data_IF_675888729086
#
_entry.id   IF_675888729086
#
_cell.length_a   1.000
_cell.length_b   1.000
_cell.length_c   1.000
_cell.angle_alpha   90.00
_cell.angle_beta   90.00
_cell.angle_gamma   90.00
#
_symmetry.space_group_name_H-M   'P 1'
#
loop_
_entity.id
_entity.type
_entity.pdbx_description
1 polymer ?
#
# COMPACT_ATOMS: atom_id res chain seq x y z
N UNK A 1 65.65 -5.30 -38.15
CA UNK A 1 66.74 -4.24 -37.07
C UNK A 1 65.14 -4.42 -36.19
N UNK A 2 65.27 -5.60 -34.98
CA UNK A 2 64.34 -5.68 -33.80
C UNK A 2 64.48 -3.93 -33.49
N UNK A 3 62.89 -3.43 -33.24
CA UNK A 3 62.48 -2.18 -32.64
C UNK A 3 62.84 -2.80 -31.27
N UNK A 4 63.84 -1.78 -30.46
CA UNK A 4 63.20 -1.87 -29.04
C UNK A 4 62.23 -0.52 -28.73
N UNK A 5 61.39 -0.76 -27.68
CA UNK A 5 60.47 -0.08 -27.13
C UNK A 5 60.95 -0.21 -26.06
N UNK A 6 60.76 1.40 -25.00
CA UNK A 6 60.68 1.53 -23.85
C UNK A 6 58.92 1.80 -23.00
N UNK A 7 59.42 1.21 -21.65
CA UNK A 7 58.00 1.05 -20.88
C UNK A 7 58.44 0.75 -19.05
N UNK A 8 57.77 1.21 -18.48
CA UNK A 8 58.02 1.36 -16.76
C UNK A 8 57.57 0.02 -16.10
N UNK A 9 58.38 -1.16 -16.11
CA UNK A 9 57.66 -2.11 -15.64
C UNK A 9 57.91 -2.10 -14.05
N UNK A 10 56.83 -2.65 -13.75
CA UNK A 10 56.32 -2.68 -12.17
C UNK A 10 56.68 -3.71 -11.45
N UNK A 11 57.32 -4.79 -10.52
CA UNK A 11 57.30 -5.76 -9.92
C UNK A 11 56.10 -6.11 -8.74
N UNK A 12 55.62 -7.37 -8.73
CA UNK A 12 55.30 -7.76 -8.00
C UNK A 12 54.66 -6.79 -6.37
N UNK A 13 56.61 -6.33 -5.82
CA UNK A 13 56.61 -5.51 -4.85
C UNK A 13 55.90 -4.03 -5.26
N UNK A 14 55.62 -3.54 -6.49
CA UNK A 14 55.64 -2.44 -7.24
C UNK A 14 56.55 -1.68 -7.23
N UNK A 15 58.04 -2.08 -7.06
CA UNK A 15 58.88 -1.26 -7.39
C UNK A 15 59.47 -1.12 -9.21
N UNK A 16 59.37 0.54 -9.55
CA UNK A 16 59.60 0.46 -10.71
C UNK A 16 60.92 0.34 -11.72
N UNK A 17 60.89 -0.36 -12.86
CA UNK A 17 62.36 -0.23 -13.64
C UNK A 17 61.96 0.21 -15.22
N UNK A 18 62.79 1.27 -15.75
CA UNK A 18 63.22 1.74 -16.81
C UNK A 18 63.43 0.23 -17.45
N UNK A 19 62.24 -0.46 -18.50
CA UNK A 19 62.46 -1.26 -19.37
C UNK A 19 62.40 -1.34 -20.43
N UNK A 20 63.57 -2.10 -21.45
CA UNK A 20 63.48 -2.26 -23.02
C UNK A 20 62.63 -3.37 -22.98
N UNK A 21 61.61 -3.48 -24.08
CA UNK A 21 60.59 -4.32 -24.45
C UNK A 21 60.83 -4.94 -25.90
N UNK A 22 60.98 -6.09 -25.89
CA UNK A 22 60.98 -6.90 -26.94
C UNK A 22 60.23 -7.79 -26.90
N UNK A 23 59.36 -7.76 -27.79
CA UNK A 23 57.92 -8.65 -28.28
C UNK A 23 58.08 -9.74 -29.41
N UNK A 24 57.48 -11.33 -29.00
CA UNK A 24 58.02 -12.12 -30.05
C UNK A 24 56.13 -12.42 -29.87
N UNK A 25 56.12 -13.38 -31.02
CA UNK A 25 55.09 -14.30 -31.20
C UNK A 25 54.14 -14.54 -29.97
N UNK A 26 55.09 -14.66 -28.78
CA UNK A 26 54.60 -15.51 -27.56
C UNK A 26 54.44 -14.54 -26.68
N UNK A 27 55.85 -14.26 -26.08
CA UNK A 27 56.47 -13.57 -25.05
C UNK A 27 56.46 -12.05 -25.23
N UNK A 28 56.26 -11.41 -24.49
CA UNK A 28 56.46 -9.94 -23.91
C UNK A 28 57.96 -10.19 -23.06
N UNK A 29 58.72 -9.82 -23.53
CA UNK A 29 60.35 -9.69 -22.89
C UNK A 29 60.33 -8.48 -22.43
N UNK A 30 60.85 -8.18 -21.13
CA UNK A 30 61.08 -6.84 -20.15
C UNK A 30 63.17 -6.81 -19.86
N UNK A 31 63.66 -6.08 -20.37
CA UNK A 31 64.89 -6.15 -19.93
C UNK A 31 65.11 -4.94 -18.86
N UNK A 32 65.46 -5.15 -17.91
CA UNK A 32 65.98 -3.57 -17.15
C UNK A 32 66.91 -4.25 -16.14
N UNK A 33 67.22 -3.07 -15.56
CA UNK A 33 68.47 -3.30 -14.25
C UNK A 33 67.70 -3.09 -13.21
N UNK A 34 68.60 -4.27 -12.37
CA UNK A 34 67.97 -3.96 -10.78
C UNK A 34 68.76 -3.10 -10.30
N UNK A 35 68.19 -3.00 -8.64
CA UNK A 35 69.03 -2.08 -7.50
C UNK A 35 70.98 -2.19 -7.55
N UNK A 36 71.39 -3.52 -7.76
CA UNK A 36 72.51 -3.67 -8.32
C UNK A 36 73.32 -3.43 -9.24
N UNK A 37 72.61 -2.84 -10.59
CA UNK A 37 72.95 -2.30 -11.56
C UNK A 37 73.04 -4.20 -12.54
N UNK A 38 72.93 -5.19 -12.53
CA UNK A 38 72.60 -6.52 -13.08
C UNK A 38 71.61 -6.43 -13.94
N UNK A 39 71.52 -6.74 -15.35
CA UNK A 39 70.22 -6.85 -16.21
C UNK A 39 69.15 -7.82 -16.61
N UNK A 40 68.09 -7.77 -15.61
CA UNK A 40 67.52 -8.86 -15.80
C UNK A 40 66.46 -9.29 -17.07
N UNK A 41 66.24 -10.14 -17.29
CA UNK A 41 65.11 -10.51 -18.42
C UNK A 41 64.26 -10.93 -17.56
N UNK A 42 62.31 -10.31 -17.65
CA UNK A 42 61.93 -10.60 -17.15
C UNK A 42 60.64 -11.30 -18.50
N UNK A 43 60.37 -12.49 -18.65
CA UNK A 43 59.11 -12.96 -19.84
C UNK A 43 58.18 -12.98 -19.42
N UNK A 44 56.97 -12.30 -19.81
CA UNK A 44 55.52 -12.68 -19.13
C UNK A 44 55.45 -12.98 -20.72
N UNK A 45 54.54 -14.82 -20.73
CA UNK A 45 54.11 -15.62 -21.75
C UNK A 45 52.36 -14.26 -22.18
N UNK A 46 52.38 -14.43 -23.62
CA UNK A 46 50.96 -13.51 -23.75
C UNK A 46 50.05 -14.11 -23.34
N UNK A 47 49.73 -15.60 -22.72
CA UNK A 47 48.76 -16.32 -22.37
C UNK A 47 48.36 -15.69 -20.72
N UNK A 48 49.05 -14.90 -19.97
CA UNK A 48 48.93 -14.62 -18.39
C UNK A 48 48.34 -12.99 -18.54
N UNK A 49 48.50 -12.70 -19.47
CA UNK A 49 48.39 -11.10 -19.40
C UNK A 49 46.62 -11.48 -19.29
N UNK A 50 46.45 -10.28 -17.86
CA UNK A 50 45.28 -10.27 -17.53
C UNK A 50 44.32 -9.43 -17.93
N UNK A 51 44.82 -8.21 -18.71
CA UNK A 51 43.93 -6.85 -18.64
C UNK A 51 44.93 -5.78 -19.33
N UNK A 52 44.38 -5.25 -19.91
CA UNK A 52 44.71 -3.57 -20.87
C UNK A 52 43.85 -2.80 -20.10
N UNK A 53 44.45 -1.76 -19.48
CA UNK A 53 43.65 -0.34 -19.23
C UNK A 53 44.53 0.61 -20.21
N UNK A 54 43.84 1.65 -20.26
CA UNK A 54 43.88 2.72 -21.22
C UNK A 54 43.27 4.01 -20.69
N UNK A 55 44.43 4.62 -20.00
CA UNK A 55 43.94 6.12 -19.70
C UNK A 55 44.13 7.12 -20.71
N UNK A 56 43.79 8.42 -20.57
CA UNK A 56 44.37 9.65 -21.76
C UNK A 56 45.57 9.68 -22.14
N UNK A 57 46.77 9.11 -20.91
CA UNK A 57 47.63 9.46 -21.52
C UNK A 57 48.50 8.24 -21.22
N UNK A 58 47.97 7.40 -21.28
CA UNK A 58 49.09 6.14 -20.90
C UNK A 58 47.99 4.70 -21.08
N UNK A 59 48.74 3.94 -21.12
CA UNK A 59 48.36 2.58 -21.25
C UNK A 59 48.86 1.27 -20.36
N UNK A 60 48.24 0.89 -19.58
CA UNK A 60 48.64 -0.06 -18.49
C UNK A 60 48.44 -1.64 -18.60
N UNK A 61 49.33 -2.60 -18.67
CA UNK A 61 49.12 -3.89 -19.08
C UNK A 61 49.26 -4.22 -17.89
N UNK A 62 48.17 -5.35 -17.47
CA UNK A 62 48.21 -6.17 -16.11
C UNK A 62 48.64 -7.97 -16.46
N UNK A 63 49.62 -8.07 -15.84
CA UNK A 63 49.86 -9.79 -15.84
C UNK A 63 50.21 -10.43 -14.37
N UNK A 64 49.77 -11.65 -14.40
CA UNK A 64 49.33 -12.63 -12.99
C UNK A 64 50.94 -13.37 -13.24
N UNK A 65 51.14 -13.83 -12.68
CA UNK A 65 52.77 -14.50 -12.67
C UNK A 65 52.26 -15.69 -11.80
N UNK A 66 53.01 -16.62 -12.06
CA UNK A 66 52.39 -18.09 -11.20
C UNK A 66 51.89 -18.28 -9.84
N UNK A 67 52.67 -17.35 -9.03
CA UNK A 67 52.26 -16.80 -7.91
C UNK A 67 50.83 -16.58 -7.36
N UNK A 68 50.37 -16.17 -8.48
CA UNK A 68 49.07 -15.10 -8.06
C UNK A 68 49.05 -13.40 -8.07
N UNK A 69 50.46 -13.18 -7.58
CA UNK A 69 50.58 -11.74 -7.89
C UNK A 69 50.82 -10.93 -8.84
N UNK A 70 50.05 -9.83 -9.11
CA UNK A 70 50.25 -8.77 -10.91
C UNK A 70 51.25 -8.05 -10.29
N UNK A 71 52.06 -8.30 -11.71
CA UNK A 71 52.86 -7.23 -12.11
C UNK A 71 52.38 -5.94 -13.22
N UNK A 72 52.82 -5.35 -13.83
CA UNK A 72 52.25 -4.42 -14.17
C UNK A 72 53.07 -3.15 -15.23
N UNK A 73 52.69 -3.34 -16.69
CA UNK A 73 53.50 -2.57 -17.48
C UNK A 73 53.03 -1.37 -17.86
N UNK A 74 53.76 -0.26 -17.63
CA UNK A 74 52.85 1.28 -18.06
C UNK A 74 54.28 1.71 -19.57
N UNK A 75 52.94 1.52 -20.60
CA UNK A 75 53.24 1.62 -21.75
C UNK A 75 52.39 3.34 -21.74
N UNK A 76 53.73 4.22 -22.56
CA UNK A 76 53.22 5.55 -23.13
C UNK A 76 53.66 5.77 -24.46
N UNK A 77 54.38 4.57 -25.05
CA UNK A 77 54.85 4.76 -26.76
C UNK A 77 53.07 4.19 -27.15
N UNK A 78 52.79 4.83 -27.95
CA UNK A 78 51.53 4.24 -28.72
C UNK A 78 52.00 3.33 -29.27
N UNK A 79 53.15 3.26 -30.38
CA UNK A 79 53.51 2.36 -31.07
C UNK A 79 54.10 1.36 -31.04
N UNK A 80 54.35 1.38 -29.29
CA UNK A 80 54.40 -0.23 -28.86
C UNK A 80 53.03 -0.87 -28.18
N UNK A 81 52.27 0.13 -27.83
CA UNK A 81 50.55 -0.42 -27.41
C UNK A 81 50.39 -1.04 -28.85
N UNK A 82 50.32 -0.12 -30.02
CA UNK A 82 49.71 -0.86 -31.36
C UNK A 82 50.43 -2.39 -31.74
N UNK A 83 51.74 -2.23 -31.69
CA UNK A 83 52.94 -4.33 -32.08
C UNK A 83 52.15 -4.92 -30.61
N UNK A 84 51.52 -4.76 -29.23
CA UNK A 84 51.43 -5.58 -28.75
C UNK A 84 50.14 -6.22 -29.17
N UNK A 85 48.92 -5.13 -29.36
CA UNK A 85 47.65 -5.72 -30.01
C UNK A 85 48.04 -6.12 -31.07
N UNK A 86 48.66 -6.17 -32.37
CA UNK A 86 48.82 -6.51 -33.50
C UNK A 86 49.60 -8.01 -33.42
N UNK A 87 50.31 -8.28 -32.88
CA UNK A 87 51.10 -9.23 -32.22
C UNK A 87 49.95 -10.56 -31.17
N UNK A 88 49.48 -9.75 -30.34
CA UNK A 88 48.61 -10.72 -29.40
C UNK A 88 46.71 -10.19 -29.73
N UNK A 89 46.72 -9.85 -30.99
CA UNK A 89 45.39 -9.69 -32.03
C UNK A 89 43.99 -11.12 -31.68
N UNK A 90 44.36 -12.28 -31.00
CA UNK A 90 43.61 -13.33 -31.05
C UNK A 90 43.36 -13.06 -29.71
N UNK A 91 43.51 -12.62 -28.77
CA UNK A 91 43.20 -12.63 -27.09
C UNK A 91 42.50 -11.62 -26.96
N UNK A 92 41.53 -11.41 -26.83
CA UNK A 92 40.37 -10.51 -26.09
C UNK A 92 40.78 -10.11 -25.04
N UNK A 93 41.67 -8.97 -24.52
CA UNK A 93 42.12 -8.56 -23.69
C UNK A 93 40.99 -8.01 -23.19
N UNK A 94 40.55 -8.79 -21.49
CA UNK A 94 39.38 -8.87 -21.26
C UNK A 94 39.54 -7.41 -20.35
N UNK A 95 39.51 -6.22 -21.26
CA UNK A 95 38.87 -4.99 -20.40
C UNK A 95 37.24 -5.35 -20.18
N UNK A 96 37.23 -5.57 -19.30
CA UNK A 96 36.26 -5.35 -18.58
C UNK A 96 36.20 -4.00 -17.87
N UNK A 97 35.52 -3.11 -18.70
CA UNK A 97 35.11 -2.09 -18.11
C UNK A 97 34.05 -2.07 -16.97
N UNK A 98 35.22 -1.91 -16.00
CA UNK A 98 34.48 -2.16 -14.72
C UNK A 98 33.98 -0.86 -14.32
N UNK A 99 32.97 -0.50 -15.39
CA UNK A 99 31.94 0.60 -15.03
C UNK A 99 30.96 0.13 -13.85
N UNK A 100 31.37 0.73 -13.18
CA UNK A 100 30.99 0.61 -10.97
C UNK A 100 29.43 1.68 -12.12
N UNK A 101 28.49 1.15 -12.50
CA UNK A 101 27.24 1.04 -13.05
C UNK A 101 26.26 1.29 -11.67
N UNK A 102 26.84 1.42 -11.01
CA UNK A 102 25.73 1.95 -9.26
C UNK A 102 24.71 3.03 -9.33
N UNK A 103 25.02 3.91 -10.77
CA UNK A 103 23.65 4.73 -10.62
C UNK A 103 22.61 4.33 -11.34
N UNK A 104 23.30 3.13 -12.54
CA UNK A 104 21.71 3.07 -13.50
C UNK A 104 21.31 1.92 -12.76
N UNK A 105 21.80 0.96 -12.19
CA UNK A 105 20.81 -0.09 -11.93
C UNK A 105 19.74 0.12 -10.42
N UNK A 106 20.46 0.56 -9.45
CA UNK A 106 19.84 1.45 -8.07
C UNK A 106 18.73 2.28 -8.76
N UNK A 107 18.36 2.98 -9.52
CA UNK A 107 17.28 3.51 -10.10
C UNK A 107 16.01 2.96 -10.79
N UNK A 108 16.63 1.84 -11.33
CA UNK A 108 15.83 0.78 -11.51
C UNK A 108 15.12 -0.15 -10.83
N UNK A 109 15.42 -0.50 -9.76
CA UNK A 109 15.52 -1.30 -8.43
C UNK A 109 14.20 -0.31 -7.74
N UNK A 110 14.66 1.21 -7.47
CA UNK A 110 13.75 2.10 -6.91
C UNK A 110 12.60 1.80 -7.51
N UNK A 111 13.00 2.21 -8.88
CA UNK A 111 11.26 2.43 -9.59
C UNK A 111 10.68 1.40 -9.59
N UNK A 112 10.95 0.17 -10.07
CA UNK A 112 10.25 -1.35 -9.65
C UNK A 112 9.49 -1.26 -8.48
N UNK A 113 10.66 -1.12 -7.36
CA UNK A 113 9.93 -0.87 -6.08
C UNK A 113 8.66 -0.31 -5.45
N UNK A 114 9.05 1.23 -6.05
CA UNK A 114 7.99 1.87 -5.83
C UNK A 114 6.46 1.65 -6.46
N UNK A 115 6.66 1.18 -8.32
CA UNK A 115 5.39 0.31 -9.17
C UNK A 115 5.04 -0.39 -8.00
N UNK A 116 5.47 -1.10 -7.77
CA UNK A 116 5.12 -2.46 -6.82
C UNK A 116 4.15 -1.42 -5.52
N UNK A 117 4.88 -0.71 -4.82
CA UNK A 117 3.91 -0.36 -3.56
C UNK A 117 3.03 0.72 -4.18
N UNK A 118 3.03 0.84 -5.35
CA UNK A 118 1.39 1.88 -6.02
C UNK A 118 0.78 0.96 -6.89
N UNK A 119 1.08 0.12 -6.78
CA UNK A 119 0.36 -1.18 -7.44
C UNK A 119 -0.53 -1.88 -6.08
N UNK A 120 -0.04 -2.27 -5.02
CA UNK A 120 -0.46 -2.82 -3.92
C UNK A 120 -1.40 -1.16 -3.43
N UNK A 121 -1.09 -0.25 -3.03
CA UNK A 121 -1.99 1.14 -3.07
C UNK A 121 -3.01 1.05 -4.07
N UNK A 122 -2.98 1.13 -4.67
CA UNK A 122 -4.04 0.91 -5.72
C UNK A 122 -4.96 0.26 -5.63
N UNK A 123 -4.48 -1.45 -5.10
CA UNK A 123 -5.18 -2.84 -4.58
C UNK A 123 -6.09 -2.38 -3.56
N UNK A 124 -4.94 -2.11 -2.76
CA UNK A 124 -5.99 -2.05 -1.74
C UNK A 124 -7.50 -0.59 -1.68
N UNK A 125 -6.49 0.42 -1.92
CA UNK A 125 -8.11 1.55 -2.37
C UNK A 125 -9.14 0.88 -3.24
N UNK A 126 -8.85 0.50 -4.02
CA UNK A 126 -9.85 0.35 -5.52
C UNK A 126 -10.41 -1.05 -5.51
N UNK A 127 -9.60 -1.87 -5.61
CA UNK A 127 -10.04 -3.75 -6.33
C UNK A 127 -10.70 -3.84 -4.74
N UNK A 128 -9.93 -3.83 -3.34
CA UNK A 128 -10.54 -4.19 -2.25
C UNK A 128 -11.94 -3.95 -1.90
N UNK A 129 -12.01 -2.51 -1.64
CA UNK A 129 -13.34 -2.46 -1.49
C UNK A 129 -15.02 -3.19 -2.43
N UNK A 130 -14.19 -3.22 -3.78
CA UNK A 130 -14.88 -3.44 -4.68
C UNK A 130 -15.48 -4.79 -4.88
N UNK A 131 -14.25 -5.67 -3.95
CA UNK A 131 -14.44 -7.10 -3.81
C UNK A 131 -15.55 -7.47 -2.55
N UNK A 132 -15.28 -6.22 -1.36
CA UNK A 132 -16.18 -6.15 -0.23
C UNK A 132 -17.39 -6.31 -0.66
N UNK A 133 -17.46 -5.22 -1.53
CA UNK A 133 -18.94 -4.90 -1.97
C UNK A 133 -19.84 -5.68 -2.96
N UNK A 134 -18.99 -6.25 -3.89
CA UNK A 134 -19.84 -7.37 -4.45
C UNK A 134 -20.12 -8.59 -3.90
N UNK A 135 -19.62 -9.28 -3.02
CA UNK A 135 -19.84 -10.07 -1.35
C UNK A 135 -20.93 -9.81 -0.63
N UNK A 136 -21.11 -8.14 -0.04
CA UNK A 136 -22.26 -8.31 0.49
C UNK A 136 -23.70 -8.24 -0.48
N UNK A 137 -23.39 -7.59 -1.74
CA UNK A 137 -24.87 -7.91 -2.68
C UNK A 137 -25.32 -8.94 -3.00
N UNK A 138 -24.44 -9.99 -3.03
CA UNK A 138 -24.44 -11.58 -3.29
C UNK A 138 -24.62 -12.19 -1.92
N UNK A 139 -24.57 -11.47 -0.99
CA UNK A 139 -25.01 -12.33 0.83
C UNK A 139 -26.49 -12.27 0.46
N UNK A 140 -27.11 -13.91 1.23
CA UNK A 140 -28.54 -13.57 1.63
C UNK A 140 -29.47 -13.28 2.35
N UNK A 141 -30.45 -12.82 1.84
CA UNK A 141 -31.52 -12.10 2.96
C UNK A 141 -31.34 -12.38 4.02
N UNK A 142 -31.84 -14.04 4.10
CA UNK A 142 -31.65 -14.65 5.15
C UNK A 142 -30.40 -14.90 6.52
N UNK A 143 -29.39 -15.00 5.90
CA UNK A 143 -28.22 -14.57 6.34
C UNK A 143 -28.14 -12.97 7.08
N UNK A 144 -28.27 -12.28 6.64
CA UNK A 144 -28.23 -11.01 7.03
C UNK A 144 -29.02 -10.61 7.96
N UNK A 145 -30.26 -10.82 7.83
CA UNK A 145 -31.23 -11.16 9.29
C UNK A 145 -31.01 -11.79 10.16
N UNK A 146 -30.24 -13.24 10.20
CA UNK A 146 -29.65 -13.80 11.27
C UNK A 146 -28.48 -13.50 11.87
N UNK A 147 -27.53 -12.93 11.08
CA UNK A 147 -26.40 -11.88 11.17
C UNK A 147 -26.77 -10.91 11.99
N UNK A 148 -27.60 -9.90 11.47
CA UNK A 148 -28.21 -8.79 12.54
C UNK A 148 -28.69 -9.09 14.01
N UNK A 149 -29.86 -10.06 14.19
CA UNK A 149 -29.88 -10.79 14.97
C UNK A 149 -28.97 -11.27 16.25
N UNK A 150 -27.80 -11.44 15.61
CA UNK A 150 -26.36 -11.94 16.53
C UNK A 150 -25.99 -10.57 17.17
N UNK A 151 -25.92 -9.62 15.91
CA UNK A 151 -25.24 -8.39 16.44
C UNK A 151 -25.93 -7.79 17.02
N UNK A 152 -27.36 -7.45 17.10
CA UNK A 152 -28.29 -6.94 17.83
C UNK A 152 -28.22 -7.66 19.44
N UNK A 153 -28.33 -8.45 19.40
CA UNK A 153 -28.16 -9.53 20.90
C UNK A 153 -26.95 -8.73 21.91
N UNK A 154 -25.61 -9.10 20.78
CA UNK A 154 -24.53 -8.35 21.85
C UNK A 154 -24.74 -6.87 22.18
N UNK A 155 -25.51 -5.90 21.22
CA UNK A 155 -25.11 -4.35 21.27
C UNK A 155 -26.26 -4.55 22.88
N UNK A 156 -26.92 -4.93 23.18
CA UNK A 156 -29.00 -5.25 23.63
C UNK A 156 -28.17 -6.00 25.28
N UNK A 157 -27.13 -6.66 24.99
CA UNK A 157 -26.99 -7.37 26.32
C UNK A 157 -25.96 -6.15 27.43
N UNK A 158 -25.39 -5.51 26.99
CA UNK A 158 -24.19 -4.87 27.65
C UNK A 158 -25.04 -3.23 27.76
N UNK A 159 -26.53 -2.83 27.27
CA UNK A 159 -27.24 -1.22 27.12
C UNK A 159 -28.43 -1.98 28.20
N UNK A 160 -29.26 -0.68 28.35
CA UNK A 160 -30.35 -0.38 29.19
C UNK A 160 -31.32 0.05 28.13
N UNK A 161 -32.17 -0.77 27.63
CA UNK A 161 -33.53 -0.62 27.22
C UNK A 161 -34.63 -0.25 27.38
N UNK A 162 -35.00 0.68 26.87
CA UNK A 162 -36.72 1.43 27.29
C UNK A 162 -37.62 0.74 26.63
N UNK A 163 -37.76 -0.13 27.57
CA UNK A 163 -39.42 -0.85 26.79
C UNK A 163 -40.40 0.17 26.36
N UNK A 164 -40.71 1.08 27.12
CA UNK A 164 -42.04 2.12 26.78
C UNK A 164 -41.87 2.60 25.49
N UNK A 165 -40.56 3.27 25.79
CA UNK A 165 -40.26 4.28 23.98
C UNK A 165 -40.12 3.19 23.06
N UNK A 166 -39.31 2.02 23.29
CA UNK A 166 -39.32 0.99 22.01
C UNK A 166 -40.47 0.65 21.79
N UNK A 167 -41.69 0.89 22.80
CA UNK A 167 -42.76 -0.22 22.11
C UNK A 167 -43.32 1.70 21.13
N UNK A 168 -43.50 2.48 21.80
CA UNK A 168 -43.95 3.97 21.09
C UNK A 168 -43.42 4.13 19.68
N UNK A 169 -42.06 3.64 19.98
CA UNK A 169 -41.38 3.89 18.25
C UNK A 169 -41.76 2.65 17.32
N UNK A 170 -41.88 1.80 17.92
CA UNK A 170 -42.56 0.32 16.81
C UNK A 170 -44.26 0.54 16.49
N UNK A 171 -44.46 1.19 17.56
CA UNK A 171 -45.48 1.86 16.75
C UNK A 171 -46.15 3.13 15.76
N UNK A 172 -45.36 3.86 16.34
CA UNK A 172 -45.42 4.92 15.44
C UNK A 172 -44.50 4.71 13.99
N UNK A 173 -43.45 4.05 13.72
CA UNK A 173 -43.14 3.59 12.46
C UNK A 173 -43.87 2.72 11.96
N UNK A 174 -44.50 1.65 12.27
CA UNK A 174 -45.70 1.12 11.67
C UNK A 174 -46.40 2.02 11.33
N UNK A 175 -47.19 3.21 11.77
CA UNK A 175 -47.83 3.73 11.37
C UNK A 175 -47.55 4.95 10.20
N UNK A 176 -46.17 4.66 10.22
CA UNK A 176 -45.61 5.45 8.77
C UNK A 176 -45.83 4.44 7.54
N UNK A 177 -45.71 3.58 7.59
CA UNK A 177 -46.22 2.58 6.27
C UNK A 177 -44.77 2.43 5.69
N UNK A 178 -43.77 2.79 5.77
CA UNK A 178 -42.69 2.75 4.80
C UNK A 178 -42.60 1.92 4.22
N UNK A 179 -42.77 1.08 2.88
CA UNK A 179 -42.45 0.08 2.25
C UNK A 179 -40.95 -0.49 2.18
N UNK A 180 -40.48 -0.87 3.14
CA UNK A 180 -38.80 -1.52 3.23
C UNK A 180 -38.90 -3.19 3.04
N UNK A 181 -37.95 -3.59 2.34
CA UNK A 181 -37.88 -5.19 2.26
C UNK A 181 -37.87 -5.65 3.27
N UNK A 182 -37.34 -5.50 4.29
CA UNK A 182 -36.98 -5.89 5.57
C UNK A 182 -37.39 -5.84 7.08
N UNK A 183 -37.41 -6.64 7.43
CA UNK A 183 -38.37 -6.66 9.01
C UNK A 183 -37.98 -5.71 10.04
N UNK A 184 -38.57 -4.30 10.02
CA UNK A 184 -37.78 -3.12 10.70
C UNK A 184 -38.41 -3.22 12.15
N UNK A 185 -37.35 -3.35 13.24
CA UNK A 185 -37.37 -3.31 14.36
C UNK A 185 -36.58 -2.19 15.02
N UNK A 186 -37.27 -1.13 15.98
CA UNK A 186 -36.62 -0.33 16.73
C UNK A 186 -36.77 -0.39 17.85
N UNK A 187 -35.45 -0.34 18.51
CA UNK A 187 -35.28 -0.34 20.07
C UNK A 187 -34.41 0.76 20.72
N UNK A 188 -35.01 1.39 21.47
CA UNK A 188 -34.23 2.77 22.40
C UNK A 188 -33.31 2.19 23.28
N UNK A 189 -32.31 2.68 23.73
CA UNK A 189 -31.14 2.60 24.11
C UNK A 189 -31.42 3.65 25.45
N UNK A 190 -31.10 3.47 26.66
CA UNK A 190 -30.96 4.69 27.37
C UNK A 190 -29.42 5.52 27.44
N UNK A 191 -29.60 6.18 26.82
CA UNK A 191 -27.93 7.10 26.75
C UNK A 191 -28.28 8.54 26.27
N UNK A 192 -27.60 9.80 26.99
CA UNK A 192 -27.61 11.09 26.58
C UNK A 192 -27.07 10.84 25.34
N UNK A 193 -26.40 10.33 24.24
CA UNK A 193 -25.78 10.57 23.59
C UNK A 193 -26.97 11.09 22.33
N UNK A 194 -26.37 12.04 21.58
CA UNK A 194 -27.35 12.30 20.27
C UNK A 194 -27.04 11.33 19.34
N UNK A 195 -27.42 10.21 19.52
CA UNK A 195 -27.35 9.00 18.09
C UNK A 195 -28.83 8.12 17.57
N UNK A 196 -28.25 7.57 16.56
CA UNK A 196 -28.96 6.32 16.11
C UNK A 196 -28.74 5.13 14.86
N UNK A 197 -28.40 4.37 14.37
CA UNK A 197 -28.19 3.39 13.45
C UNK A 197 -28.87 2.04 13.22
N UNK A 198 -28.91 1.72 11.81
CA UNK A 198 -28.98 0.80 11.36
C UNK A 198 -28.29 -0.38 11.74
N UNK A 199 -29.05 -1.73 12.29
CA UNK A 199 -28.00 -3.11 11.74
C UNK A 199 -28.64 -3.78 10.80
N UNK A 200 -27.76 -4.66 10.08
CA UNK A 200 -28.04 -5.55 9.00
C UNK A 200 -28.97 -6.35 9.61
N UNK A 201 -29.94 -6.55 8.73
CA UNK A 201 -31.23 -7.61 8.84
C UNK A 201 -32.75 -7.01 9.34
N UNK A 202 -32.28 -5.24 9.90
CA UNK A 202 -33.86 -4.80 10.03
C UNK A 202 -33.92 -4.23 11.54
N UNK A 203 -32.88 -4.06 12.14
CA UNK A 203 -32.47 -3.46 13.78
C UNK A 203 -32.36 -2.28 13.70
N UNK A 204 -33.31 -1.41 14.08
CA UNK A 204 -32.33 0.25 14.05
C UNK A 204 -32.23 0.47 15.71
N UNK A 205 -31.43 1.03 15.93
CA UNK A 205 -30.96 1.33 17.82
C UNK A 205 -31.27 2.93 17.23
N UNK A 206 -31.83 3.40 18.27
CA UNK A 206 -32.22 5.07 18.81
C UNK A 206 -31.59 5.19 20.42
N UNK A 207 -30.54 6.16 20.32
CA UNK A 207 -30.60 6.61 21.78
C UNK A 207 -31.24 7.62 22.08
N UNK A 208 -31.87 7.71 23.85
CA UNK A 208 -32.79 8.31 24.22
C UNK A 208 -32.62 9.93 23.63
N UNK A 209 -31.09 10.07 23.92
CA UNK A 209 -30.69 11.98 23.89
C UNK A 209 -31.05 12.50 22.45
N UNK A 210 -30.96 11.39 21.18
CA UNK A 210 -31.54 12.39 20.04
C UNK A 210 -32.99 13.13 20.25
N UNK A 211 -33.69 11.49 21.10
CA UNK A 211 -35.06 11.86 20.82
C UNK A 211 -35.44 12.95 22.23
N UNK A 212 -34.57 13.50 22.55
CA UNK A 212 -34.85 15.28 23.45
C UNK A 212 -34.82 15.89 22.90
N UNK A 213 -33.88 16.27 21.32
CA UNK A 213 -33.71 17.56 20.94
C UNK A 213 -35.30 17.54 19.96
N UNK A 214 -36.05 16.17 19.58
CA UNK A 214 -36.63 16.35 18.54
C UNK A 214 -38.62 17.22 18.99
N UNK A 215 -38.67 18.12 18.37
CA UNK A 215 -39.96 18.98 18.52
C UNK A 215 -40.73 18.61 17.55
N UNK A 216 -40.79 18.13 16.23
CA UNK A 216 -41.41 17.86 15.22
C UNK A 216 -41.87 15.97 15.05
N UNK A 217 -42.84 15.46 14.35
CA UNK A 217 -43.30 14.33 14.43
C UNK A 217 -42.52 13.78 13.25
N UNK A 218 -42.57 14.95 12.26
CA UNK A 218 -41.51 14.87 10.81
C UNK A 218 -40.42 14.64 11.27
N UNK A 219 -39.42 15.42 12.34
CA UNK A 219 -38.17 14.98 12.21
C UNK A 219 -37.82 13.40 12.95
N UNK A 220 -38.55 13.09 13.63
CA UNK A 220 -38.17 11.77 14.33
C UNK A 220 -38.98 10.99 12.59
N UNK A 221 -39.93 10.85 11.64
CA UNK A 221 -40.39 10.24 10.75
C UNK A 221 -38.76 10.49 9.95
N UNK A 222 -38.75 11.49 9.67
CA UNK A 222 -37.23 11.67 8.68
C UNK A 222 -36.30 10.73 9.38
N UNK A 223 -35.93 10.84 11.01
CA UNK A 223 -34.49 10.19 11.38
C UNK A 223 -35.20 8.44 10.75
N UNK A 224 -36.29 8.40 10.93
CA UNK A 224 -36.71 6.65 11.13
C UNK A 224 -36.66 6.22 9.78
N UNK A 225 -36.98 7.12 8.87
CA UNK A 225 -36.52 7.02 7.25
C UNK A 225 -35.36 6.78 7.01
N UNK A 226 -34.82 7.72 7.62
CA UNK A 226 -33.18 7.49 6.98
C UNK A 226 -32.57 6.37 7.43
N UNK A 227 -32.55 5.67 8.75
CA UNK A 227 -32.12 4.20 9.31
C UNK A 227 -32.51 3.05 8.51
N UNK A 228 -34.47 3.66 7.88
CA UNK A 228 -34.47 2.41 7.76
C UNK A 228 -34.03 1.60 5.61
N UNK A 229 -33.50 3.54 5.38
CA UNK A 229 -32.71 3.23 3.94
C UNK A 229 -31.71 2.56 3.73
N UNK A 230 -30.60 3.27 5.25
CA UNK A 230 -29.89 2.37 5.43
C UNK A 230 -29.74 0.60 5.11
N UNK A 231 -30.79 0.08 5.77
CA UNK A 231 -31.32 -1.55 5.75
C UNK A 231 -31.94 -1.56 4.88
N UNK A 232 -32.40 -1.08 3.59
CA UNK A 232 -32.91 -1.44 2.56
C UNK A 232 -31.45 -1.31 1.53
N UNK A 233 -30.67 -0.23 1.91
CA UNK A 233 -29.25 -0.37 1.01
C UNK A 233 -28.68 -1.19 1.20
N UNK A 234 -28.67 -1.83 2.37
CA UNK A 234 -27.80 -3.02 2.98
C UNK A 234 -26.23 -2.30 3.19
N UNK A 235 -26.39 -0.64 3.57
CA UNK A 235 -24.90 -0.46 3.75
C UNK A 235 -24.42 -0.68 4.77
N UNK A 236 -25.31 -1.25 6.08
CA UNK A 236 -23.90 -1.87 7.46
C UNK A 236 -23.20 -2.80 6.85
N UNK A 237 -24.11 -4.03 5.91
CA UNK A 237 -23.32 -4.91 5.72
C UNK A 237 -22.40 -4.55 3.99
N UNK A 238 -23.13 -3.84 3.48
CA UNK A 238 -21.92 -3.06 2.52
C UNK A 238 -20.55 -2.50 3.08
N UNK A 239 -20.40 -2.11 4.26
CA UNK A 239 -19.32 -1.52 5.39
C UNK A 239 -18.32 -2.51 5.74
N UNK A 240 -19.40 -3.51 6.35
CA UNK A 240 -18.68 -4.58 7.72
C UNK A 240 -17.99 -5.53 6.26
N UNK A 241 -18.45 -5.90 5.02
CA UNK A 241 -18.08 -6.92 4.23
C UNK A 241 -16.39 -5.79 3.61
N UNK A 242 -16.63 -4.48 2.91
CA UNK A 242 -15.68 -3.89 2.51
C UNK A 242 -14.50 -3.38 3.67
N UNK A 243 -14.78 -3.33 5.16
CA UNK A 243 -13.76 -3.71 6.20
C UNK A 243 -13.32 -4.78 6.20
N UNK A 244 -13.95 -5.95 5.93
CA UNK A 244 -13.16 -7.39 6.13
C UNK A 244 -12.17 -7.33 4.98
N UNK A 245 -12.97 -7.05 3.53
CA UNK A 245 -11.78 -7.03 2.55
C UNK A 245 -10.41 -6.70 2.78
N UNK A 246 -10.50 -5.15 3.58
CA UNK A 246 -9.56 -4.47 3.42
C UNK A 246 -8.67 -5.34 4.76
N UNK A 247 -9.34 -5.12 5.76
CA UNK A 247 -8.38 -6.11 6.99
C UNK A 247 -7.70 -7.84 6.25
N UNK A 248 -8.46 -8.24 5.79
CA UNK A 248 -7.91 -9.30 4.50
C UNK A 248 -7.14 -9.47 3.97
N UNK A 249 -7.00 -8.27 3.49
CA UNK A 249 -5.69 -7.96 2.15
C UNK A 249 -4.56 -7.26 2.99
N UNK A 250 -4.42 -6.28 4.31
CA UNK A 250 -3.48 -6.48 5.03
C UNK A 250 -2.84 -7.13 5.54
N UNK A 251 -3.51 -7.98 6.35
CA UNK A 251 -2.86 -9.42 6.70
C UNK A 251 -2.24 -10.56 5.51
N UNK A 252 -2.68 -10.67 4.77
CA UNK A 252 -1.78 -11.70 3.39
C UNK A 252 -0.30 -10.62 2.66
N UNK A 253 -0.63 -8.95 2.71
CA UNK A 253 0.59 -8.16 2.23
C UNK A 253 1.68 -7.95 3.15
N UNK A 254 0.84 -8.35 4.65
CA UNK A 254 1.71 -8.00 5.99
C UNK A 254 3.14 -9.57 6.36
N UNK A 255 1.84 -10.47 5.95
CA UNK A 255 2.17 -11.75 6.43
C UNK A 255 1.93 -12.44 7.98
N UNK A 256 0.70 -11.78 8.26
CA UNK A 256 0.67 -12.10 9.73
C UNK A 256 -0.06 -13.54 10.16
N UNK A 257 0.68 -14.24 10.94
CA UNK A 257 -0.46 -15.46 11.06
C UNK A 257 -1.80 -15.33 12.27
N UNK A 258 -2.57 -14.35 12.25
CA UNK A 258 -3.50 -14.17 13.15
C UNK A 258 -4.95 -15.30 12.35
N UNK A 259 -5.34 -16.07 12.97
CA UNK A 259 -6.29 -17.04 12.64
C UNK A 259 -7.59 -15.93 12.95
N UNK A 260 -8.39 -16.49 11.63
CA UNK A 260 -9.84 -15.54 11.25
C UNK A 260 -11.07 -16.09 12.30
N UNK A 261 -10.60 -16.61 13.18
CA UNK A 261 -12.02 -17.19 14.10
C UNK A 261 -11.33 -15.96 15.65
N UNK A 262 -10.33 -15.74 15.97
CA UNK A 262 -9.95 -15.21 17.02
C UNK A 262 -10.43 -13.72 16.89
N UNK A 263 -10.75 -13.54 15.52
CA UNK A 263 -10.99 -11.29 15.00
C UNK A 263 -12.32 -11.29 14.94
N UNK A 264 -13.46 -12.07 15.20
CA UNK A 264 -14.65 -12.30 14.86
C UNK A 264 -15.20 -11.87 16.48
N UNK A 265 -14.60 -12.37 16.90
CA UNK A 265 -15.46 -12.63 18.83
C UNK A 265 -15.37 -11.04 19.51
N UNK A 266 -14.78 -10.13 18.98
CA UNK A 266 -14.13 -9.00 19.91
C UNK A 266 -14.64 -7.70 19.46
N UNK A 267 -15.63 -7.25 18.11
CA UNK A 267 -16.05 -6.71 17.42
C UNK A 267 -16.94 -5.84 17.34
N UNK A 268 -18.18 -6.27 18.60
CA UNK A 268 -19.30 -5.22 18.40
C UNK A 268 -18.91 -3.93 18.38
N UNK A 269 -17.90 -3.34 18.92
CA UNK A 269 -17.67 -2.35 19.58
C UNK A 269 -17.41 -1.26 17.91
N UNK A 270 -16.64 -1.91 17.03
CA UNK A 270 -16.12 -1.04 15.56
C UNK A 270 -17.33 -0.84 14.92
N UNK A 271 -18.53 -1.30 15.42
CA UNK A 271 -20.19 -0.51 14.61
C UNK A 271 -20.33 0.32 14.81
N UNK A 272 -20.15 0.73 16.33
CA UNK A 272 -20.57 2.22 16.83
C UNK A 272 -19.73 3.10 16.35
N UNK A 273 -18.72 3.21 15.55
CA UNK A 273 -17.93 3.92 15.07
C UNK A 273 -17.53 3.48 13.73
N UNK A 274 -18.88 3.01 12.89
CA UNK A 274 -18.87 2.88 11.82
C UNK A 274 -19.28 4.01 10.93
N UNK A 275 -18.17 4.90 10.22
CA UNK A 275 -18.61 6.21 9.54
C UNK A 275 -19.07 5.44 8.09
N UNK A 276 -20.19 5.46 8.02
CA UNK A 276 -20.92 5.65 6.51
C UNK A 276 -19.57 6.53 5.15
N UNK A 277 -19.44 6.35 4.10
CA UNK A 277 -19.27 6.79 2.95
C UNK A 277 -19.90 8.03 2.51
N UNK A 278 -19.80 9.31 2.27
CA UNK A 278 -20.36 10.06 1.70
C UNK A 278 -22.02 9.47 0.47
N UNK A 279 -21.09 8.78 -0.17
CA UNK A 279 -22.06 8.51 -1.13
C UNK A 279 -23.25 7.27 -0.64
N UNK A 280 -22.92 6.82 0.56
CA UNK A 280 -23.88 5.87 1.57
C UNK A 280 -24.67 6.92 1.71
N UNK A 281 -24.18 7.69 2.68
CA UNK A 281 -25.55 9.25 3.38
C UNK A 281 -26.37 9.58 2.24
N UNK A 282 -25.76 9.64 1.04
CA UNK A 282 -26.43 10.67 -0.22
C UNK A 282 -27.66 9.93 -0.59
N UNK A 283 -27.26 8.26 -0.57
CA UNK A 283 -28.17 7.63 -1.30
C UNK A 283 -29.16 7.28 -0.27
N UNK A 284 -28.89 7.41 1.19
CA UNK A 284 -29.97 6.79 2.67
C UNK A 284 -30.60 7.76 2.68
N UNK A 285 -30.14 9.66 2.28
CA UNK A 285 -30.96 10.89 2.38
C UNK A 285 -31.78 10.94 1.32
N UNK A 286 -31.32 10.47 0.29
CA UNK A 286 -32.50 10.26 -1.21
C UNK A 286 -33.60 9.29 -1.20
N UNK A 287 -33.12 8.07 -0.52
CA UNK A 287 -33.75 7.21 -0.54
C UNK A 287 -35.31 7.39 0.57
N UNK A 288 -35.04 7.96 1.97
CA UNK A 288 -35.48 8.33 2.99
C UNK A 288 -36.63 10.00 2.63
N UNK A 289 -36.09 10.60 1.77
CA UNK A 289 -37.18 11.61 1.10
C UNK A 289 -38.15 10.72 0.37
N UNK A 290 -37.80 9.46 -0.43
CA UNK A 290 -38.71 8.96 -1.40
C UNK A 290 -39.81 8.06 -0.06
N UNK A 291 -39.16 7.21 0.24
CA UNK A 291 -40.33 6.72 1.67
C UNK A 291 -41.25 7.23 2.01
N UNK A 292 -40.44 8.97 2.81
CA UNK A 292 -41.04 10.38 3.48
C UNK A 292 -42.76 10.68 2.50
N UNK A 293 -42.14 10.48 0.96
CA UNK A 293 -42.92 11.14 -0.02
C UNK A 293 -44.28 9.90 -0.57
N UNK A 294 -43.68 9.03 -0.50
CA UNK A 294 -44.55 7.62 -0.75
C UNK A 294 -45.59 7.58 0.29
N UNK A 295 -45.27 7.50 1.92
CA UNK A 295 -46.15 7.37 2.45
C UNK A 295 -46.75 8.91 3.10
N UNK A 296 -46.81 9.90 1.96
CA UNK A 296 -47.72 10.93 2.25
C UNK A 296 -46.98 12.12 3.29
N UNK A 297 -45.85 11.47 3.86
CA UNK A 297 -45.49 12.85 5.00
C UNK A 297 -44.34 13.74 4.37
N UNK A 298 -44.60 14.95 4.66
CA UNK A 298 -43.84 16.45 4.42
C UNK A 298 -42.24 15.70 4.45
N UNK A 299 -41.80 15.80 3.40
CA UNK A 299 -40.32 15.72 3.29
C UNK A 299 -39.40 17.15 4.13
N UNK A 300 -39.75 18.18 4.10
CA UNK A 300 -39.52 18.93 4.92
C UNK A 300 -38.83 18.39 6.55
N UNK A 301 -39.24 17.56 7.11
CA UNK A 301 -39.39 16.72 8.19
C UNK A 301 -37.30 16.39 8.08
N UNK A 302 -37.02 15.95 6.59
CA UNK A 302 -35.44 16.16 7.06
C UNK A 302 -34.81 17.30 6.98
N UNK A 303 -34.63 18.09 6.53
CA UNK A 303 -34.43 19.52 6.41
C UNK A 303 -34.38 20.08 7.85
N UNK A 304 -35.54 19.97 8.90
CA UNK A 304 -35.41 20.00 10.26
C UNK A 304 -34.46 19.16 11.14
N UNK A 305 -34.51 18.15 11.06
CA UNK A 305 -33.90 16.92 11.42
C UNK A 305 -32.15 17.33 11.24
N UNK A 306 -32.06 17.53 9.91
CA UNK A 306 -30.59 18.15 9.73
C UNK A 306 -30.30 19.46 10.52
N UNK A 307 -31.29 20.55 10.67
CA UNK A 307 -31.16 21.67 11.26
C UNK A 307 -31.23 20.91 12.74
N UNK A 308 -31.91 20.40 13.21
CA UNK A 308 -31.57 19.92 14.54
C UNK A 308 -29.96 19.25 14.91
N UNK A 309 -30.00 18.50 14.26
CA UNK A 309 -28.26 18.02 14.45
C UNK A 309 -27.38 19.11 14.33
N UNK A 310 -27.37 20.18 13.25
CA UNK A 310 -26.15 20.67 13.06
C UNK A 310 -26.27 21.70 14.44
N UNK A 311 -27.32 22.39 15.02
CA UNK A 311 -27.65 22.99 16.28
C UNK A 311 -27.29 22.52 17.67
N UNK A 312 -27.10 21.07 17.44
CA UNK A 312 -26.41 20.16 18.35
C UNK A 312 -24.95 19.82 18.74
N UNK A 313 -24.54 20.15 17.33
CA UNK A 313 -23.31 19.63 17.08
C UNK A 313 -22.63 20.90 16.96
N UNK A 314 -23.31 22.43 16.69
CA UNK A 314 -22.58 23.98 17.03
C UNK A 314 -22.06 23.68 18.96
N UNK A 315 -22.60 22.82 19.91
CA UNK A 315 -22.14 23.50 21.00
C UNK A 315 -21.71 22.54 22.14
N UNK A 316 -21.19 21.33 21.32
CA UNK A 316 -20.58 19.84 22.14
C UNK A 316 -19.43 19.35 20.86
N UNK A 317 -18.42 18.63 21.60
CA UNK A 317 -18.02 17.50 20.51
C UNK A 317 -18.97 17.27 19.59
N UNK A 318 -19.19 17.34 18.48
CA UNK A 318 -19.61 16.93 17.14
C UNK A 318 -20.64 15.54 17.28
N UNK A 319 -22.22 15.37 17.71
CA UNK A 319 -23.08 14.45 17.85
C UNK A 319 -22.44 13.51 17.41
N UNK A 320 -22.54 12.35 17.74
CA UNK A 320 -22.29 11.26 17.98
C UNK A 320 -22.72 10.07 16.31
N UNK A 321 -24.29 10.88 15.85
CA UNK A 321 -25.03 10.81 14.63
C UNK A 321 -24.23 11.59 13.42
N UNK A 322 -23.35 12.85 14.11
CA UNK A 322 -23.15 13.64 13.09
C UNK A 322 -21.73 12.79 12.47
N UNK A 323 -20.86 12.26 13.69
CA UNK A 323 -19.93 11.49 13.63
C UNK A 323 -19.68 10.30 12.40
N UNK A 324 -21.07 9.71 12.76
CA UNK A 324 -21.26 8.62 11.90
C UNK A 324 -22.09 9.03 10.49
N UNK A 325 -22.21 10.13 10.49
CA UNK A 325 -23.14 10.60 9.23
C UNK A 325 -22.73 11.86 9.24
N UNK A 326 -21.98 11.89 8.03
CA UNK A 326 -21.04 13.46 7.60
C UNK A 326 -22.25 14.09 6.96
N UNK A 327 -23.07 14.92 7.45
CA UNK A 327 -23.82 16.63 6.96
C UNK A 327 -23.34 17.44 5.82
N UNK A 328 -23.95 17.58 4.75
CA UNK A 328 -23.96 18.14 3.28
C UNK A 328 -24.52 19.61 3.40
N UNK A 329 -23.88 20.69 3.48
CA UNK A 329 -24.84 21.86 2.59
C UNK A 329 -26.18 21.42 1.86
#
# INVERSE_FOLDING_TARGET
MAKTFRAIYHDELNHFYNAEIFISSVTLTMRFKNELGETIDRNWLGEDIVSLEQEALQSTLYYKNESGKTEKLVIRDAALLEQIRHHFRHRRFAGKKLHYSTGKTGYRILAILLAILLLVGCLYLFLVPWIGERVAVRFSKEREISLGDQMYRSIISNSKVDQHKTSVLNKFYNALQYKVSYPVKITVIQSDEVNAFAIPGGHIVVYDGILEGMKTPGELAALLGHEASHIQLRHSLRNIFRSMARKMFLLIVLGGDAGIAGYLADRADDLKGLQYSRELETEADNSGITLMRNSGLDPAGMLQLMNLLAKEGAGKETSALLSTHPVFE
#
